data_IF_198982716921
#
_entry.id   IF_198982716921
#
_cell.length_a   1.000
_cell.length_b   1.000
_cell.length_c   1.000
_cell.angle_alpha   90.00
_cell.angle_beta   90.00
_cell.angle_gamma   90.00
#
_symmetry.space_group_name_H-M   'P 1'
#
loop_
_entity.id
_entity.type
_entity.pdbx_description
1 polymer ?
#
# COMPACT_ATOMS: atom_id res chain seq x y z
N UNK A 1 15.82 7.07 -2.33
CA UNK A 1 14.74 7.57 -2.77
C UNK A 1 14.82 9.23 -3.17
N UNK A 2 13.94 9.67 -4.16
CA UNK A 2 13.75 10.91 -4.74
C UNK A 2 12.47 11.62 -4.17
N UNK A 3 12.13 12.09 -3.05
CA UNK A 3 11.18 12.39 -2.22
C UNK A 3 9.86 13.48 -3.87
N UNK A 4 11.05 14.10 -4.38
CA UNK A 4 10.03 15.20 -5.61
C UNK A 4 9.42 14.25 -6.33
N UNK A 5 9.83 12.80 -6.56
CA UNK A 5 9.58 12.09 -7.50
C UNK A 5 8.30 11.27 -7.10
N UNK A 6 8.55 10.57 -5.63
CA UNK A 6 7.35 9.63 -4.94
C UNK A 6 6.05 10.32 -4.41
N UNK A 7 6.38 11.76 -3.84
CA UNK A 7 5.34 12.18 -3.84
C UNK A 7 4.56 13.02 -4.95
N UNK A 8 4.52 13.08 -5.74
CA UNK A 8 3.77 13.48 -7.23
C UNK A 8 3.13 12.10 -7.43
N UNK A 9 3.84 10.91 -7.51
CA UNK A 9 3.45 10.09 -8.01
C UNK A 9 2.25 9.28 -7.14
N UNK A 10 2.99 9.69 -5.53
CA UNK A 10 1.73 9.28 -4.35
C UNK A 10 0.62 9.56 -4.66
N UNK A 11 0.10 11.55 -4.76
CA UNK A 11 -0.76 11.87 -4.72
C UNK A 11 -1.59 11.60 -6.13
N UNK A 12 -0.60 11.87 -7.63
CA UNK A 12 -1.57 10.86 -8.90
C UNK A 12 -1.95 9.30 -8.27
N UNK A 13 -1.42 8.85 -7.54
CA UNK A 13 -2.27 7.26 -7.31
C UNK A 13 -3.50 7.52 -6.29
N UNK A 14 -3.43 8.51 -5.75
CA UNK A 14 -4.63 9.00 -4.74
C UNK A 14 -5.74 9.42 -5.35
N UNK A 15 -5.35 10.67 -6.28
CA UNK A 15 -6.29 10.83 -6.90
C UNK A 15 -7.05 9.59 -7.99
N UNK A 16 -6.14 8.98 -8.71
CA UNK A 16 -6.52 7.96 -9.81
C UNK A 16 -7.57 7.14 -9.02
N UNK A 17 -7.25 6.87 -7.59
CA UNK A 17 -7.68 5.51 -6.86
C UNK A 17 -9.19 6.52 -6.17
N UNK A 18 -9.57 7.41 -6.20
CA UNK A 18 -10.87 8.24 -5.87
C UNK A 18 -11.43 8.35 -7.53
N UNK A 19 -11.19 8.56 -8.17
CA UNK A 19 -11.63 9.25 -9.38
C UNK A 19 -12.13 8.29 -10.28
N UNK A 20 -10.88 8.05 -10.57
CA UNK A 20 -10.69 6.46 -12.34
C UNK A 20 -11.33 4.83 -11.57
N UNK A 21 -10.69 4.83 -10.04
CA UNK A 21 -10.52 3.05 -9.70
C UNK A 21 -12.40 2.74 -9.95
N UNK A 22 -13.39 3.48 -8.95
CA UNK A 22 -14.81 3.37 -9.44
C UNK A 22 -14.92 2.61 -10.71
N UNK A 23 -14.46 3.29 -11.86
CA UNK A 23 -14.95 2.28 -13.17
C UNK A 23 -14.29 0.92 -13.12
N UNK A 24 -13.91 0.33 -12.61
CA UNK A 24 -13.42 -1.03 -12.00
C UNK A 24 -13.87 -1.73 -10.92
N UNK A 25 -14.58 -1.19 -10.38
CA UNK A 25 -15.34 -1.39 -9.58
C UNK A 25 -16.58 -3.06 -10.30
N UNK A 26 -15.69 -4.04 -9.30
CA UNK A 26 -16.87 -5.37 -9.62
C UNK A 26 -17.62 -5.48 -7.93
N UNK A 27 -18.95 -5.29 -8.22
CA UNK A 27 -19.42 -5.81 -7.07
C UNK A 27 -18.96 -5.61 -5.39
N UNK A 28 -18.63 -4.03 -5.80
CA UNK A 28 -18.36 -3.38 -4.38
C UNK A 28 -16.74 -3.40 -4.23
N UNK A 29 -16.14 -4.12 -5.54
CA UNK A 29 -14.68 -4.19 -5.19
C UNK A 29 -14.14 -3.26 -5.75
N UNK A 30 -12.78 -2.40 -5.39
CA UNK A 30 -12.25 -1.71 -6.34
C UNK A 30 -10.60 -1.50 -5.82
N UNK A 31 -9.67 -1.79 -7.04
CA UNK A 31 -8.30 -1.95 -6.75
C UNK A 31 -7.96 -0.53 -6.08
N UNK A 32 -6.97 -0.68 -5.92
CA UNK A 32 -5.89 0.85 -4.83
C UNK A 32 -4.63 1.07 -5.64
N UNK A 33 -4.77 1.79 -5.92
CA UNK A 33 -3.38 2.51 -6.93
C UNK A 33 -2.67 2.76 -5.60
N UNK A 34 -2.98 3.57 -4.39
CA UNK A 34 -1.77 3.79 -3.52
C UNK A 34 -1.31 2.46 -3.31
N UNK A 35 -1.70 1.45 -2.85
CA UNK A 35 -1.01 0.34 -2.16
C UNK A 35 -0.09 -0.24 -3.15
N UNK A 36 -0.27 -0.26 -4.58
CA UNK A 36 0.59 -0.73 -5.48
C UNK A 36 1.90 0.37 -5.43
N UNK A 37 1.84 1.75 -4.89
CA UNK A 37 2.95 2.24 -5.42
C UNK A 37 4.11 2.00 -4.03
N UNK A 38 3.26 2.43 -3.25
CA UNK A 38 3.20 1.83 -1.42
C UNK A 38 3.96 0.18 -1.76
N UNK A 39 3.82 -0.80 -2.19
CA UNK A 39 4.79 -1.66 -2.36
C UNK A 39 5.59 -1.86 -3.33
N UNK A 40 5.56 -1.48 -4.49
CA UNK A 40 6.60 -0.72 -5.23
C UNK A 40 7.95 -0.04 -4.70
N UNK A 41 7.38 1.10 -3.74
CA UNK A 41 8.38 1.71 -3.26
C UNK A 41 9.27 0.77 -1.65
N UNK A 42 8.15 -0.07 -1.17
CA UNK A 42 8.71 -0.80 -0.15
C UNK A 42 10.16 -1.82 -0.56
N UNK A 43 9.66 -2.32 -2.22
CA UNK A 43 10.77 -3.55 -2.24
C UNK A 43 12.06 -2.63 -2.47
N UNK A 44 12.43 -1.57 -2.81
CA UNK A 44 13.42 -0.80 -3.29
C UNK A 44 13.78 -0.01 -2.69
N UNK A 45 13.27 0.75 -1.01
CA UNK A 45 13.91 1.34 -0.66
C UNK A 45 13.74 1.26 0.77
N UNK A 46 15.18 1.43 1.82
CA UNK A 46 15.33 1.42 2.70
C UNK A 46 14.13 1.49 3.98
N UNK A 47 14.30 0.43 5.13
CA UNK A 47 12.82 0.10 6.01
C UNK A 47 12.83 1.52 6.56
N UNK A 48 13.08 2.26 7.44
CA UNK A 48 12.80 3.51 7.88
C UNK A 48 11.95 4.40 6.94
N UNK A 49 12.89 4.69 5.53
CA UNK A 49 12.58 5.26 4.68
C UNK A 49 10.97 5.20 4.08
N UNK A 50 10.72 4.11 3.86
CA UNK A 50 9.22 3.59 3.12
C UNK A 50 8.36 3.81 4.51
N UNK A 51 8.73 3.00 5.97
CA UNK A 51 7.51 3.69 6.67
C UNK A 51 7.06 4.61 6.47
N UNK A 52 7.77 5.95 7.22
CA UNK A 52 7.56 6.83 6.87
C UNK A 52 6.78 7.53 5.61
N UNK A 53 7.10 7.08 4.42
CA UNK A 53 5.82 6.92 3.21
C UNK A 53 4.67 6.17 3.40
N UNK A 54 4.75 5.03 3.75
CA UNK A 54 3.30 4.52 4.21
C UNK A 54 2.92 4.92 5.12
N UNK A 55 3.27 5.69 6.43
CA UNK A 55 2.56 6.41 7.03
C UNK A 55 1.82 7.55 6.21
N UNK A 56 2.76 8.13 5.10
CA UNK A 56 2.12 9.54 4.78
C UNK A 56 1.07 8.74 3.54
N UNK A 57 1.24 7.64 3.30
CA UNK A 57 -0.01 7.51 2.06
C UNK A 57 -1.28 7.12 2.81
N UNK A 58 -1.28 6.17 3.68
CA UNK A 58 -2.64 6.07 4.62
C UNK A 58 -2.75 7.23 5.60
N UNK A 59 -1.99 8.07 5.66
CA UNK A 59 -3.02 9.45 6.29
C UNK A 59 -3.72 9.90 5.12
N UNK A 60 -3.06 10.02 4.09
CA UNK A 60 -3.84 10.52 2.85
C UNK A 60 -4.87 9.56 2.44
N UNK A 61 -4.91 8.64 2.47
CA UNK A 61 -6.47 7.97 2.66
C UNK A 61 -7.32 8.30 3.51
N UNK A 62 -6.62 8.28 4.59
CA UNK A 62 -7.54 8.46 5.65
C UNK A 62 -8.49 9.82 5.78
N UNK A 63 -7.78 10.84 5.47
CA UNK A 63 -8.58 12.18 4.71
C UNK A 63 -9.50 12.29 3.13
N UNK A 64 -9.05 11.14 2.80
CA UNK A 64 -9.68 11.29 1.32
C UNK A 64 -10.78 10.15 1.08
N UNK A 65 -10.99 9.85 2.33
CA UNK A 65 -12.34 8.45 2.20
C UNK A 65 -12.77 8.82 3.74
N UNK A 66 -14.09 9.07 3.85
CA UNK A 66 -14.90 9.59 4.90
C UNK A 66 -15.25 7.64 5.03
N UNK A 67 -14.86 7.80 7.00
CA UNK A 67 -14.77 6.68 7.74
C UNK A 67 -16.37 5.99 7.76
N UNK A 68 -16.94 6.99 8.28
CA UNK A 68 -18.28 6.87 8.08
C UNK A 68 -19.44 7.66 7.40
N UNK A 69 -20.18 7.08 6.49
CA UNK A 69 -21.57 7.74 5.75
C UNK A 69 -22.60 7.64 6.15
N UNK A 70 -23.13 8.72 7.34
CA UNK A 70 -24.46 8.28 7.32
C UNK A 70 -25.55 9.75 7.33
N UNK A 71 -26.98 9.77 7.94
CA UNK A 71 -27.30 10.74 7.59
C UNK A 71 -27.00 12.14 8.16
N UNK A 72 -26.29 11.94 9.16
CA UNK A 72 -25.33 12.89 9.99
C UNK A 72 -23.73 13.33 9.03
N UNK A 73 -22.48 14.82 9.60
CA UNK A 73 -21.60 14.81 8.70
C UNK A 73 -20.70 13.36 8.57
N UNK A 74 -20.08 13.67 7.43
CA UNK A 74 -19.43 12.51 7.41
C UNK A 74 -17.56 12.46 8.00
N UNK A 75 -17.96 11.91 8.78
CA UNK A 75 -16.62 11.39 10.02
C UNK A 75 -15.49 11.00 9.57
N UNK A 76 -14.55 11.59 9.51
CA UNK A 76 -13.04 11.69 9.20
C UNK A 76 -12.44 10.83 10.33
N UNK A 77 -11.97 9.35 10.25
CA UNK A 77 -11.24 8.87 11.17
C UNK A 77 -9.85 8.96 10.59
N UNK A 78 -8.45 9.78 10.89
CA UNK A 78 -7.49 9.63 10.84
C UNK A 78 -6.92 8.31 11.84
N UNK A 79 -6.07 7.33 11.14
CA UNK A 79 -5.45 6.01 12.01
C UNK A 79 -5.59 4.55 11.30
N UNK A 80 -6.67 4.36 11.31
CA UNK A 80 -6.92 3.14 10.62
C UNK A 80 -6.63 2.37 9.42
N UNK A 81 -6.08 3.38 8.26
CA UNK A 81 -5.05 3.49 7.32
C UNK A 81 -4.04 3.86 7.20
N UNK A 82 -3.24 4.82 7.81
CA UNK A 82 -2.44 4.97 8.22
C UNK A 82 -1.31 3.80 8.69
N UNK A 83 -2.30 3.02 9.65
CA UNK A 83 -1.69 2.22 10.63
C UNK A 83 -1.69 0.94 10.01
N UNK A 84 -2.49 0.53 9.14
CA UNK A 84 -3.08 -0.65 8.65
C UNK A 84 -2.09 -0.43 6.90
N UNK A 85 -1.49 0.78 6.68
CA UNK A 85 -0.20 1.01 5.99
C UNK A 85 1.19 0.57 6.69
N UNK A 86 1.28 0.89 7.76
CA UNK A 86 2.05 0.68 8.09
C UNK A 86 2.71 -0.81 8.61
N UNK A 87 1.61 -1.44 9.10
CA UNK A 87 1.99 -2.79 9.54
C UNK A 87 1.63 -3.87 8.07
N UNK A 88 1.11 -3.27 6.86
CA UNK A 88 1.69 -3.77 5.22
C UNK A 88 2.40 -3.97 5.34
N UNK A 89 3.24 -2.77 5.09
CA UNK A 89 4.68 -2.16 4.92
C UNK A 89 5.55 -3.41 5.40
N UNK A 90 5.32 -3.56 6.90
CA UNK A 90 6.45 -4.57 7.78
C UNK A 90 6.33 -5.70 7.14
N UNK A 91 5.23 -6.40 6.64
CA UNK A 91 5.11 -7.77 6.45
C UNK A 91 5.38 -7.57 4.66
N UNK A 92 5.63 -6.66 4.23
CA UNK A 92 6.45 -6.78 2.57
C UNK A 92 7.90 -6.94 2.76
N UNK A 93 8.25 -5.46 4.09
CA UNK A 93 9.87 -5.76 4.12
C UNK A 93 10.07 -7.19 4.52
N UNK A 94 9.50 -7.84 5.28
CA UNK A 94 9.64 -9.28 5.87
C UNK A 94 9.93 -10.09 4.90
N UNK A 95 9.20 -10.31 3.11
CA UNK A 95 9.32 -11.42 2.77
C UNK A 95 10.26 -10.97 1.24
N UNK A 96 10.12 -8.88 1.20
CA UNK A 96 10.58 -8.65 -0.11
C UNK A 96 12.16 -9.67 -0.36
N UNK A 97 12.90 -9.84 0.32
CA UNK A 97 14.04 -10.51 0.10
C UNK A 97 13.93 -11.87 -1.02
N UNK A 98 12.87 -12.55 -0.69
CA UNK A 98 12.47 -13.78 -1.22
C UNK A 98 12.42 -13.74 -2.58
N UNK A 99 11.68 -12.13 -3.12
CA UNK A 99 11.01 -11.68 -4.28
C UNK A 99 12.06 -11.26 -5.19
N UNK A 100 12.08 -11.88 -6.48
CA UNK A 100 12.79 -11.49 -7.63
C UNK A 100 12.41 -9.28 -7.76
N UNK A 101 12.67 -9.09 -7.66
CA UNK A 101 13.16 -7.48 -7.37
C UNK A 101 12.35 -6.87 -8.90
N UNK A 102 13.07 -7.03 -9.79
CA UNK A 102 12.67 -6.46 -11.66
C UNK A 102 11.47 -7.47 -12.40
N UNK A 103 10.73 -7.66 -11.12
CA UNK A 103 9.43 -8.95 -11.90
C UNK A 103 8.40 -8.10 -11.53
N UNK A 104 7.28 -7.75 -12.91
CA UNK A 104 6.10 -7.31 -12.52
C UNK A 104 5.05 -8.20 -11.88
N UNK A 105 5.57 -9.56 -11.96
CA UNK A 105 4.38 -9.83 -10.73
C UNK A 105 5.16 -9.90 -8.81
N UNK A 106 6.31 -9.54 -9.02
CA UNK A 106 6.67 -9.93 -7.93
C UNK A 106 5.65 -8.08 -7.12
N UNK A 107 5.78 -7.21 -7.93
CA UNK A 107 5.36 -5.84 -7.65
C UNK A 107 3.42 -6.32 -7.39
N UNK A 108 3.04 -7.20 -8.17
CA UNK A 108 1.29 -7.75 -7.75
C UNK A 108 1.43 -8.82 -6.86
N UNK A 109 2.52 -9.41 -6.29
CA UNK A 109 2.25 -10.33 -5.06
C UNK A 109 2.45 -9.43 -3.70
N UNK A 110 3.59 -8.23 -4.30
CA UNK A 110 3.89 -7.73 -3.21
C UNK A 110 2.67 -6.92 -2.43
N UNK A 111 1.41 -5.95 -3.35
CA UNK A 111 0.81 -5.28 -3.44
C UNK A 111 -0.47 -5.61 -2.72
N UNK A 112 -1.13 -7.62 -3.17
CA UNK A 112 -1.61 -8.23 -2.43
C UNK A 112 -1.48 -8.40 -1.26
N UNK A 113 0.21 -8.33 -1.03
CA UNK A 113 0.46 -8.41 0.70
C UNK A 113 -0.07 -7.67 1.71
N UNK A 114 0.63 -6.45 0.87
CA UNK A 114 0.55 -4.89 1.69
C UNK A 114 -0.76 -5.02 1.82
N UNK A 115 -2.01 -5.05 0.48
CA UNK A 115 -3.34 -4.78 1.03
C UNK A 115 -4.04 -5.82 2.13
N UNK A 116 -3.76 -7.23 1.76
CA UNK A 116 -4.25 -8.10 2.96
C UNK A 116 -4.38 -7.58 4.25
N UNK A 117 -2.77 -7.16 4.36
CA UNK A 117 -2.51 -6.91 5.50
C UNK A 117 -2.82 -6.08 6.22
N UNK A 118 -2.81 -4.19 5.60
CA UNK A 118 -3.74 -3.30 5.82
C UNK A 118 -5.07 -3.49 6.25
N UNK A 119 -6.10 -3.97 5.20
CA UNK A 119 -7.19 -4.49 5.35
C UNK A 119 -7.46 -5.56 6.30
N UNK A 120 -6.53 -6.48 6.73
CA UNK A 120 -6.81 -7.22 8.21
C UNK A 120 -6.67 -6.40 9.33
N UNK A 121 -5.98 -5.17 9.61
CA UNK A 121 -5.89 -4.34 10.27
C UNK A 121 -6.51 -3.17 10.27
N UNK A 122 -7.42 -2.98 9.43
CA UNK A 122 -8.46 -1.63 9.31
C UNK A 122 -9.75 -2.71 9.93
N UNK A 123 -9.81 -4.03 9.72
CA UNK A 123 -11.42 -4.88 9.74
C UNK A 123 -11.11 -5.11 11.52
N UNK A 124 -10.16 -5.47 11.64
CA UNK A 124 -9.73 -5.63 13.50
C UNK A 124 -9.88 -4.19 14.44
N UNK A 125 -9.32 -2.99 13.69
CA UNK A 125 -9.74 -1.99 14.31
C UNK A 125 -11.34 -1.58 14.58
N UNK A 126 -11.70 -1.68 13.20
CA UNK A 126 -13.12 -1.20 13.44
C UNK A 126 -14.23 -2.48 14.29
N UNK A 127 -13.68 -3.85 14.29
CA UNK A 127 -13.96 -4.32 15.21
C UNK A 127 -14.24 -4.30 16.52
N UNK A 128 -13.01 -4.37 17.38
CA UNK A 128 -12.47 -3.57 18.47
C UNK A 128 -13.52 -2.40 18.88
N UNK A 129 -13.31 -1.51 17.50
CA UNK A 129 -13.92 -0.25 17.87
C UNK A 129 -15.37 -0.37 18.27
N UNK A 130 -16.13 -1.15 17.68
CA UNK A 130 -17.57 -1.90 17.58
C UNK A 130 -17.90 -2.05 18.59
N UNK A 131 -17.50 -2.43 20.07
CA UNK A 131 -17.68 -2.95 21.15
C UNK A 131 -17.85 -1.42 21.91
N UNK A 132 -17.58 -0.53 21.52
CA UNK A 132 -18.19 1.41 22.48
C UNK A 132 -19.40 1.42 21.20
N UNK A 133 -20.33 1.60 22.20
CA UNK A 133 -22.05 1.74 21.55
C UNK A 133 -22.04 2.84 20.86
N UNK A 134 -21.14 3.60 21.23
CA UNK A 134 -20.85 5.62 20.10
C UNK A 134 -20.47 5.22 19.05
N UNK A 135 -20.11 4.22 18.75
CA UNK A 135 -18.74 4.27 17.34
C UNK A 135 -19.43 2.62 16.41
N UNK A 136 -20.49 2.68 15.98
CA UNK A 136 -20.87 1.89 15.51
C UNK A 136 -20.25 1.23 13.66
N UNK A 137 -19.45 0.55 13.48
CA UNK A 137 -18.87 -0.03 12.89
C UNK A 137 -19.10 0.34 11.30
N UNK A 138 -18.63 0.62 10.35
CA UNK A 138 -18.70 0.91 8.63
C UNK A 138 -19.91 0.01 8.32
N UNK A 139 -19.42 -1.23 8.24
CA UNK A 139 -20.46 -1.93 7.88
C UNK A 139 -21.73 -1.95 8.28
N UNK A 140 -21.91 -1.79 9.05
CA UNK A 140 -23.28 -1.20 9.89
C UNK A 140 -24.12 -2.59 10.57
N UNK A 141 -25.25 -3.37 9.88
CA UNK A 141 -25.58 -4.85 10.63
C UNK A 141 -24.91 -5.74 10.34
N UNK A 142 -23.71 -5.39 9.15
CA UNK A 142 -22.98 -6.63 8.55
C UNK A 142 -21.81 -7.33 9.30
N UNK A 143 -21.54 -8.43 9.40
CA UNK A 143 -20.51 -8.79 10.00
C UNK A 143 -18.94 -8.49 9.65
N UNK A 144 -17.89 -8.53 10.39
CA UNK A 144 -16.57 -8.11 10.24
C UNK A 144 -16.12 -8.82 9.47
N UNK A 145 -16.78 -10.51 9.52
CA UNK A 145 -16.34 -11.66 8.81
C UNK A 145 -16.33 -11.09 7.05
N UNK A 146 -17.40 -10.85 6.73
CA UNK A 146 -18.29 -10.48 5.47
C UNK A 146 -17.43 -9.06 5.00
N UNK A 147 -16.77 -8.11 6.02
CA UNK A 147 -16.47 -7.63 5.61
C UNK A 147 -14.46 -7.52 4.82
N UNK A 148 -14.05 -8.70 5.87
CA UNK A 148 -12.94 -9.04 5.72
C UNK A 148 -12.99 -9.48 4.49
N UNK A 149 -13.98 -10.80 4.25
CA UNK A 149 -13.89 -11.49 2.97
C UNK A 149 -13.98 -10.02 1.81
N UNK A 150 -14.61 -8.85 1.66
CA UNK A 150 -14.66 -8.03 0.64
C UNK A 150 -13.20 -7.59 0.30
N UNK A 151 -12.41 -7.28 2.13
CA UNK A 151 -10.95 -6.68 1.54
C UNK A 151 -10.29 -7.83 1.27
N UNK A 152 -10.18 -9.15 1.23
CA UNK A 152 -9.13 -9.98 0.82
C UNK A 152 -9.72 -10.10 -0.81
N UNK A 153 -10.54 -10.51 -1.58
CA UNK A 153 -11.13 -9.91 -2.84
C UNK A 153 -10.59 -8.44 -3.61
N UNK A 154 -10.80 -7.48 -2.58
CA UNK A 154 -10.03 -6.29 -3.08
C UNK A 154 -8.18 -6.39 -3.21
N UNK A 155 -8.04 -7.12 -2.03
CA UNK A 155 -6.39 -7.53 -1.92
C UNK A 155 -6.22 -7.82 -3.02
N UNK A 156 -7.03 -8.80 -3.69
CA UNK A 156 -6.66 -9.89 -5.04
C UNK A 156 -6.96 -9.14 -6.06
N UNK A 157 -8.06 -8.21 -6.13
CA UNK A 157 -7.90 -7.21 -7.22
C UNK A 157 -6.51 -6.36 -7.50
N UNK A 158 -6.46 -5.24 -6.30
CA UNK A 158 -5.15 -4.60 -6.27
C UNK A 158 -3.99 -5.58 -6.82
N UNK A 159 -3.77 -6.73 -6.18
CA UNK A 159 -2.57 -7.37 -6.51
C UNK A 159 -2.55 -7.57 -8.08
N UNK A 160 -3.58 -7.98 -8.92
CA UNK A 160 -3.60 -8.04 -10.17
C UNK A 160 -3.43 -6.50 -11.12
N UNK A 161 -4.11 -5.86 -10.62
CA UNK A 161 -3.94 -4.46 -10.79
C UNK A 161 -2.35 -4.11 -10.82
N UNK A 162 -1.72 -4.25 -9.90
CA UNK A 162 -0.44 -4.49 -9.08
C UNK A 162 0.84 -4.83 -10.34
N UNK A 163 0.52 -5.80 -11.37
CA UNK A 163 1.26 -6.35 -12.30
C UNK A 163 1.70 -5.65 -13.55
N UNK A 164 0.48 -4.79 -14.40
CA UNK A 164 0.66 -4.02 -15.44
C UNK A 164 1.17 -2.31 -14.65
N UNK A 165 0.91 -1.84 -13.65
CA UNK A 165 1.28 -0.73 -12.96
C UNK A 165 2.20 -0.85 -12.16
N UNK A 166 2.63 -2.39 -11.52
CA UNK A 166 4.38 -2.24 -11.80
C UNK A 166 5.03 -2.41 -13.22
N UNK A 167 4.86 -3.27 -14.40
CA UNK A 167 5.60 -2.91 -15.38
C UNK A 167 5.70 -1.29 -15.38
N UNK A 168 4.92 -0.62 -15.36
CA UNK A 168 4.88 0.82 -15.49
C UNK A 168 6.02 1.46 -15.17
N UNK A 169 5.81 1.40 -13.39
CA UNK A 169 6.61 1.71 -12.40
C UNK A 169 8.01 0.88 -12.69
N UNK A 170 8.26 -0.33 -12.71
CA UNK A 170 9.53 -0.46 -13.86
C UNK A 170 10.61 0.54 -14.62
N UNK A 171 9.73 0.18 -15.69
CA UNK A 171 9.91 1.04 -16.65
C UNK A 171 10.78 2.62 -16.72
N UNK A 172 10.07 3.49 -15.64
CA UNK A 172 10.06 4.31 -14.91
C UNK A 172 11.25 4.28 -13.60
N UNK A 173 12.09 3.18 -13.36
CA UNK A 173 12.54 2.95 -12.22
C UNK A 173 13.83 3.89 -11.89
N UNK A 174 14.27 4.53 -13.00
CA UNK A 174 15.38 5.22 -13.40
C UNK A 174 15.31 6.75 -12.39
N UNK A 175 13.77 7.30 -12.66
CA UNK A 175 13.20 8.68 -12.07
C UNK A 175 13.52 8.84 -10.82
N UNK A 176 13.00 7.36 -10.22
CA UNK A 176 12.90 7.31 -8.28
C UNK A 176 14.15 7.69 -8.04
N UNK A 177 15.39 7.42 -8.63
CA UNK A 177 16.68 7.39 -7.88
C UNK A 177 17.11 6.27 -6.84
N UNK A 178 16.17 5.40 -7.33
CA UNK A 178 16.92 4.29 -6.72
C UNK A 178 18.18 3.56 -6.77
N UNK A 179 19.24 3.17 -6.33
CA UNK A 179 20.60 2.85 -5.76
C UNK A 179 20.33 1.50 -7.10
N UNK A 180 21.25 1.91 -8.43
CA UNK A 180 20.94 0.59 -9.32
C UNK A 180 22.20 -0.79 -8.72
N UNK A 181 21.64 -1.58 -9.24
CA UNK A 181 22.28 -2.87 -8.48
C UNK A 181 23.68 -2.96 -8.88
N UNK A 182 23.72 -1.77 -10.04
CA UNK A 182 25.43 -2.11 -10.41
C UNK A 182 25.99 -1.15 -9.43
N UNK A 183 25.65 0.02 -8.97
CA UNK A 183 26.37 0.22 -8.01
C UNK A 183 27.01 -0.03 -6.68
N UNK A 184 25.81 -0.72 -6.65
CA UNK A 184 26.17 -2.14 -5.14
C UNK A 184 26.89 -2.67 -5.30
N UNK A 185 27.48 -3.47 -6.74
CA UNK A 185 28.55 -4.40 -7.45
C UNK A 185 30.00 -3.58 -7.17
N UNK A 186 29.84 -2.16 -7.27
CA UNK A 186 30.67 -1.39 -7.59
C UNK A 186 31.32 -1.53 -6.25
N UNK A 187 30.62 -0.94 -4.96
CA UNK A 187 31.05 -1.32 -3.42
C UNK A 187 31.45 -1.85 -2.88
N UNK A 188 31.07 -3.22 -2.93
CA UNK A 188 31.48 -4.83 -2.65
C UNK A 188 32.66 -5.54 -3.18
N UNK A 189 32.63 -4.79 -4.23
CA UNK A 189 34.08 -5.00 -5.42
C UNK A 189 35.49 -4.33 -5.05
N UNK A 190 35.45 -3.05 -4.70
CA UNK A 190 36.19 -2.08 -4.10
C UNK A 190 36.59 -2.54 -2.73
N UNK A 191 35.59 -3.37 -2.02
CA UNK A 191 36.46 -3.61 -0.38
C UNK A 191 37.13 -4.84 -0.58
N UNK A 192 36.85 -5.87 -1.47
CA UNK A 192 37.81 -6.90 -1.40
C UNK A 192 39.22 -6.61 -2.13
N UNK A 193 39.20 -5.99 -2.63
CA UNK A 193 40.65 -5.20 -3.41
C UNK A 193 41.35 -4.28 -2.13
N UNK A 194 41.31 -4.21 -0.96
CA UNK A 194 41.85 -3.37 0.17
C UNK A 194 42.63 -4.62 0.99
N UNK A 195 41.84 -6.10 0.78
CA UNK A 195 42.21 -7.05 2.12
C UNK A 195 43.07 -7.95 1.04
N UNK A 196 44.23 -8.09 0.30
CA UNK A 196 45.22 -8.33 -0.31
C UNK A 196 46.63 -7.56 -0.14
#
# INVERSE_FOLDING_TARGET
MKWIVALPILFIALVLDVSFMPVFELGGITPRLVVVVVAFVAMYVDGPTVRWFALLAGFLMDLSEPSLSGPRAPLYLIGPSTLGMLFGVEAVLSIRGVLIRRNPLSVGVMSLLLSLTSGLFWTAWWALRSWYPDSPPPWGDGSALREFGMQFLGSISSGIFGIPVGFLLLHFSGAWGFPSVLARARTQGGQARIIR
#
